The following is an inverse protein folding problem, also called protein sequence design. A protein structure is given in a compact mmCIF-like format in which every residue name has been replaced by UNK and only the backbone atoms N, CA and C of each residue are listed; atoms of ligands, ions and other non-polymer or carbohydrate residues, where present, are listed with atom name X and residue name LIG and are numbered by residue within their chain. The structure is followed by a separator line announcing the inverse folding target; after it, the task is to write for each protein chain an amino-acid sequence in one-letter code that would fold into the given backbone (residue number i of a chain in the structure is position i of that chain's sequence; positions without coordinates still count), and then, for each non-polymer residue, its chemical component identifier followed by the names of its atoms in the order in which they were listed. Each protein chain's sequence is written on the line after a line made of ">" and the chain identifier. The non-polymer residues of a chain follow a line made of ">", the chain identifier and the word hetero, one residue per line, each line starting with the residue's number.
data_IF_538610857727
#
_entry.id   IF_538610857727
#
_cell.length_a   1.000
_cell.length_b   1.000
_cell.length_c   1.000
_cell.angle_alpha   90.00
_cell.angle_beta   90.00
_cell.angle_gamma   90.00
#
_symmetry.space_group_name_H-M   'P 1'
#
loop_
_entity.id
_entity.type
_entity.pdbx_description
1 polymer ?
#
# COMPACT_ATOMS: atom_id res chain seq x y z
N UNK A 1 -23.50 -6.88 20.41
CA UNK A 1 -24.71 -5.92 21.11
C UNK A 1 -24.27 -4.42 20.14
N UNK A 2 -25.22 -3.88 19.15
CA UNK A 2 -25.00 -2.51 18.63
C UNK A 2 -25.98 -1.82 19.08
N UNK A 3 -25.99 -0.76 20.18
CA UNK A 3 -26.91 -0.12 20.79
C UNK A 3 -27.69 0.72 20.44
N UNK A 4 -26.81 0.89 18.89
CA UNK A 4 -27.38 1.76 18.30
C UNK A 4 -29.17 1.10 17.05
N UNK A 5 -28.47 0.02 16.71
CA UNK A 5 -29.73 -1.30 15.94
C UNK A 5 -30.34 -1.73 17.02
N UNK A 6 -29.97 -1.93 18.36
CA UNK A 6 -30.37 -3.01 19.07
C UNK A 6 -30.61 -4.50 18.15
N UNK A 7 -29.29 -4.88 18.11
CA UNK A 7 -28.88 -6.04 17.06
C UNK A 7 -27.81 -6.92 17.46
N UNK A 8 -27.83 -8.12 17.17
CA UNK A 8 -26.59 -8.65 18.07
C UNK A 8 -26.64 -9.88 19.23
N UNK A 9 -25.91 -10.90 19.14
CA UNK A 9 -25.79 -12.00 20.44
C UNK A 9 -26.26 -12.06 21.61
N UNK A 10 -26.10 -10.51 22.10
CA UNK A 10 -26.83 -9.96 23.42
C UNK A 10 -27.55 -8.99 23.51
N UNK A 11 -28.80 -9.59 22.35
CA UNK A 11 -30.07 -8.70 22.26
C UNK A 11 -30.53 -9.61 23.28
N UNK A 12 -30.73 -11.27 22.92
CA UNK A 12 -31.96 -12.03 23.54
C UNK A 12 -31.10 -12.49 24.46
N UNK A 13 -29.63 -13.06 24.70
CA UNK A 13 -28.83 -13.43 25.58
C UNK A 13 -27.91 -12.72 26.45
N UNK A 14 -27.34 -12.94 27.47
CA UNK A 14 -26.43 -12.15 28.51
C UNK A 14 -27.08 -11.60 28.99
N UNK A 15 -28.39 -10.87 29.17
CA UNK A 15 -29.11 -10.16 30.04
C UNK A 15 -28.50 -8.39 29.78
N UNK A 16 -29.40 -7.43 30.53
CA UNK A 16 -29.04 -6.17 30.51
C UNK A 16 -27.02 -6.11 31.19
N UNK A 17 -26.53 -6.40 31.71
CA UNK A 17 -25.01 -6.65 31.71
C UNK A 17 -24.34 -6.68 31.20
N UNK A 18 -24.38 -7.56 30.40
CA UNK A 18 -24.30 -8.31 29.04
C UNK A 18 -24.03 -6.96 28.12
N UNK A 19 -25.00 -6.21 28.20
CA UNK A 19 -25.19 -5.22 27.04
C UNK A 19 -24.38 -3.76 27.58
N UNK A 20 -24.24 -3.62 28.83
CA UNK A 20 -23.75 -2.41 29.33
C UNK A 20 -22.13 -3.07 29.52
N UNK A 21 -21.27 -4.35 29.26
CA UNK A 21 -19.96 -4.17 28.90
C UNK A 21 -20.16 -3.62 27.50
N UNK A 22 -20.51 -4.05 26.66
CA UNK A 22 -20.27 -3.80 25.41
C UNK A 22 -20.16 -1.90 25.38
N UNK A 23 -21.31 -1.70 25.97
CA UNK A 23 -21.57 -0.24 25.79
C UNK A 23 -19.58 0.53 26.15
N UNK A 24 -19.63 -0.14 27.48
CA UNK A 24 -18.44 0.34 28.28
C UNK A 24 -17.19 0.35 27.11
N UNK A 25 -17.11 -0.67 26.91
CA UNK A 25 -16.24 -1.08 25.86
C UNK A 25 -16.07 -0.27 24.66
N UNK A 26 -17.46 0.27 24.09
CA UNK A 26 -17.11 1.51 22.44
C UNK A 26 -17.04 2.43 23.64
N UNK A 27 -16.74 2.74 24.50
CA UNK A 27 -16.65 4.32 24.85
C UNK A 27 -15.54 4.22 25.63
N UNK A 28 -14.84 3.33 25.45
CA UNK A 28 -13.47 3.09 25.88
C UNK A 28 -12.60 2.84 24.69
N UNK A 29 -12.91 2.41 23.37
CA UNK A 29 -12.58 2.10 22.15
C UNK A 29 -12.47 3.76 21.94
N UNK A 30 -13.65 4.73 21.83
CA UNK A 30 -13.68 5.76 21.15
C UNK A 30 -12.49 6.74 22.00
N UNK A 31 -12.34 6.26 23.42
CA UNK A 31 -11.41 7.05 24.19
C UNK A 31 -10.14 6.70 23.64
N UNK A 32 -10.23 5.35 23.59
CA UNK A 32 -8.33 5.21 22.95
C UNK A 32 -7.92 5.78 21.79
N UNK A 33 -9.02 5.25 20.92
CA UNK A 33 -8.73 5.92 19.81
C UNK A 33 -8.99 7.69 19.32
N UNK A 34 -9.85 8.48 19.97
CA UNK A 34 -9.68 9.89 19.84
C UNK A 34 -8.20 9.72 20.75
N UNK A 35 -7.97 9.34 21.78
CA UNK A 35 -6.48 9.74 22.52
C UNK A 35 -5.42 9.46 21.13
N UNK A 36 -5.42 8.47 20.56
CA UNK A 36 -4.53 8.29 18.97
C UNK A 36 -4.38 9.56 18.09
N UNK A 37 -5.47 9.64 17.76
CA UNK A 37 -5.90 10.98 16.79
C UNK A 37 -4.93 11.90 16.90
N UNK A 38 -5.56 12.18 18.23
CA UNK A 38 -5.05 13.64 19.04
C UNK A 38 -3.28 13.97 19.26
N UNK A 39 -3.01 12.70 19.65
CA UNK A 39 -1.41 12.72 20.00
C UNK A 39 -0.71 11.82 18.98
N UNK A 40 -0.42 10.97 18.47
CA UNK A 40 0.26 10.01 17.59
C UNK A 40 -0.06 11.06 16.20
N UNK A 41 -1.29 10.95 15.84
CA UNK A 41 -1.55 11.45 14.72
C UNK A 41 -2.04 12.97 14.21
N UNK A 42 -1.41 13.59 14.96
CA UNK A 42 -2.64 15.14 15.18
C UNK A 42 -1.41 15.74 13.80
N UNK A 43 -0.48 15.42 13.55
CA UNK A 43 0.49 16.13 12.28
C UNK A 43 0.73 14.98 11.32
N UNK A 44 0.34 13.89 11.45
CA UNK A 44 1.05 12.90 10.24
C UNK A 44 -0.65 12.18 10.03
N UNK A 45 -0.48 11.39 8.90
CA UNK A 45 -1.56 10.58 8.47
C UNK A 45 -1.16 9.03 8.57
N UNK A 46 0.26 9.04 8.75
CA UNK A 46 0.77 7.34 9.19
C UNK A 46 1.73 7.92 9.99
N UNK A 47 1.89 7.00 11.00
CA UNK A 47 3.03 7.33 12.12
C UNK A 47 3.61 5.63 12.42
N UNK A 48 4.86 5.91 12.61
CA UNK A 48 5.53 4.30 12.94
C UNK A 48 5.99 4.39 14.17
N UNK A 49 5.48 3.33 15.26
CA UNK A 49 5.83 3.44 16.18
C UNK A 49 7.13 2.32 16.53
N UNK A 50 7.78 3.48 17.32
CA UNK A 50 9.32 2.35 17.82
C UNK A 50 9.53 2.42 19.19
N UNK A 51 8.57 2.58 19.60
CA UNK A 51 8.62 2.74 21.63
C UNK A 51 7.03 1.86 21.92
N UNK A 52 7.57 1.47 22.80
CA UNK A 52 6.63 0.87 23.94
C UNK A 52 5.72 2.01 24.49
N UNK A 53 4.03 1.73 25.24
CA UNK A 53 4.25 2.26 26.21
C UNK A 53 3.17 3.78 25.45
N UNK A 54 3.25 4.26 24.22
CA UNK A 54 2.88 5.11 23.72
C UNK A 54 1.24 5.51 24.10
N UNK A 55 0.58 4.72 24.54
CA UNK A 55 -1.23 4.74 25.23
C UNK A 55 -1.51 3.72 26.33
N UNK A 56 -1.89 4.09 27.05
CA UNK A 56 -2.32 3.40 28.31
C UNK A 56 -3.31 1.71 27.74
N UNK A 57 -3.31 0.95 28.22
CA UNK A 57 -3.90 -0.48 27.39
C UNK A 57 -4.96 -0.28 27.81
N UNK A 58 -6.31 0.56 28.31
CA UNK A 58 -7.52 1.26 28.52
C UNK A 58 -8.62 0.00 28.05
N UNK A 59 -7.95 -0.50 26.66
CA UNK A 59 -8.87 -1.59 26.45
C UNK A 59 -9.06 -2.83 26.60
N UNK A 60 -8.11 -3.17 27.32
CA UNK A 60 -7.37 -4.57 28.05
C UNK A 60 -8.75 -5.16 28.80
N UNK A 61 -8.96 -4.55 30.30
CA UNK A 61 -10.56 -4.56 31.04
C UNK A 61 -11.66 -5.16 30.34
N UNK A 62 -12.25 -3.58 29.61
CA UNK A 62 -13.30 -3.88 28.71
C UNK A 62 -13.41 -5.07 27.72
N UNK A 63 -12.42 -5.69 26.94
CA UNK A 63 -12.43 -6.37 26.24
C UNK A 63 -12.59 -7.94 26.58
N UNK A 64 -11.68 -8.09 27.97
CA UNK A 64 -11.47 -8.96 29.12
C UNK A 64 -12.78 -9.29 29.34
N UNK A 65 -13.70 -8.50 29.97
CA UNK A 65 -15.15 -8.48 30.20
C UNK A 65 -16.01 -8.88 29.41
N UNK A 66 -16.04 -8.74 27.80
CA UNK A 66 -16.95 -9.23 27.32
C UNK A 66 -16.63 -10.94 27.11
N UNK A 67 -15.13 -11.28 26.93
CA UNK A 67 -14.77 -12.10 26.62
C UNK A 67 -15.19 -13.23 27.98
N UNK A 68 -15.16 -12.86 28.51
CA UNK A 68 -15.57 -13.62 29.98
C UNK A 68 -17.17 -13.62 29.48
N UNK A 69 -17.92 -13.17 29.54
CA UNK A 69 -19.33 -12.95 29.27
C UNK A 69 -19.69 -13.60 28.39
N UNK A 70 -19.12 -13.72 27.45
CA UNK A 70 -19.11 -14.54 26.02
C UNK A 70 -19.18 -16.22 26.25
N UNK A 71 -18.15 -16.58 27.01
CA UNK A 71 -17.58 -17.83 27.73
C UNK A 71 -19.09 -18.15 28.29
N UNK A 72 -19.07 -17.47 29.50
CA UNK A 72 -20.48 -17.49 30.48
C UNK A 72 -21.36 -17.99 29.66
N UNK A 73 -21.79 -16.96 28.95
CA UNK A 73 -23.23 -17.67 28.05
C UNK A 73 -23.18 -18.35 27.06
N UNK A 74 -21.96 -18.61 26.47
CA UNK A 74 -22.26 -19.75 25.90
C UNK A 74 -22.02 -20.91 26.10
N UNK A 75 -21.20 -20.87 27.76
CA UNK A 75 -21.48 -22.39 28.42
C UNK A 75 -22.50 -23.02 28.94
N UNK A 76 -23.60 -22.05 28.93
CA UNK A 76 -24.83 -22.01 28.82
C UNK A 76 -25.97 -22.74 27.91
N UNK A 77 -25.51 -22.60 26.60
CA UNK A 77 -26.15 -22.84 25.57
C UNK A 77 -26.05 -24.55 25.22
N UNK A 78 -26.54 -25.21 25.10
CA UNK A 78 -27.15 -26.55 24.17
C UNK A 78 -25.74 -26.53 22.56
N UNK A 79 -25.55 -27.84 22.30
CA UNK A 79 -24.50 -27.43 21.01
C UNK A 79 -25.26 -27.66 20.04
N UNK A 80 -24.74 -26.67 19.09
CA UNK A 80 -25.65 -26.07 17.98
C UNK A 80 -25.00 -24.63 17.54
N UNK A 81 -25.58 -24.38 16.32
CA UNK A 81 -25.13 -22.66 15.76
C UNK A 81 -25.12 -21.77 16.70
N UNK A 82 -26.15 -21.39 17.55
CA UNK A 82 -25.87 -20.23 18.61
C UNK A 82 -24.76 -20.67 19.50
N UNK A 83 -24.48 -21.68 20.39
CA UNK A 83 -23.11 -21.55 20.99
C UNK A 83 -21.90 -21.47 19.76
N UNK A 84 -21.73 -21.72 18.63
CA UNK A 84 -20.54 -21.99 18.01
C UNK A 84 -20.56 -20.36 17.43
N UNK A 85 -21.90 -19.30 17.51
CA UNK A 85 -21.94 -17.90 17.22
C UNK A 85 -21.06 -17.17 18.02
N UNK A 86 -21.43 -17.37 19.48
CA UNK A 86 -20.52 -17.31 20.90
C UNK A 86 -19.26 -17.60 20.89
N UNK A 87 -18.77 -18.23 20.47
CA UNK A 87 -17.34 -19.65 20.84
C UNK A 87 -16.58 -17.91 19.71
N UNK A 88 -17.24 -18.28 17.85
CA UNK A 88 -16.16 -17.38 17.14
C UNK A 88 -16.50 -15.90 17.79
N UNK A 89 -17.39 -15.22 18.50
CA UNK A 89 -17.17 -14.06 18.95
C UNK A 89 -16.07 -13.89 20.04
N UNK A 90 -16.32 -14.71 20.97
CA UNK A 90 -15.03 -14.75 21.99
C UNK A 90 -13.92 -15.15 21.38
N UNK A 91 -13.69 -15.76 20.68
CA UNK A 91 -12.00 -15.70 19.49
C UNK A 91 -11.45 -14.49 18.84
N UNK A 92 -12.93 -14.12 18.35
CA UNK A 92 -12.74 -12.70 17.87
C UNK A 92 -12.15 -11.59 18.64
N UNK A 93 -12.64 -11.38 20.08
CA UNK A 93 -12.25 -10.52 21.12
C UNK A 93 -11.33 -10.94 21.57
N UNK A 94 -10.38 -12.31 21.86
CA UNK A 94 -9.47 -12.41 22.58
C UNK A 94 -8.42 -12.02 21.51
N UNK A 95 -8.79 -12.36 20.32
CA UNK A 95 -8.06 -12.12 19.32
C UNK A 95 -7.68 -10.04 18.87
N UNK A 96 -8.73 -9.87 18.92
CA UNK A 96 -8.39 -8.51 19.37
C UNK A 96 -8.24 -7.59 20.15
N UNK A 97 -8.26 -8.49 21.64
CA UNK A 97 -7.65 -8.04 22.71
C UNK A 97 -5.54 -8.46 22.64
N UNK A 98 -5.72 -9.51 22.32
CA UNK A 98 -3.91 -9.74 21.96
C UNK A 98 -3.11 -9.12 20.73
N UNK A 99 -3.95 -8.38 19.56
CA UNK A 99 -3.40 -7.41 19.11
C UNK A 99 -3.21 -6.14 18.96
N UNK A 100 -4.49 -5.62 20.23
CA UNK A 100 -4.19 -4.30 20.60
C UNK A 100 -3.03 -4.17 21.64
N UNK A 101 -2.88 -5.06 23.00
CA UNK A 101 -1.52 -5.71 23.21
C UNK A 101 -0.72 -5.40 22.49
N UNK A 102 -0.12 -6.43 21.89
CA UNK A 102 0.63 -6.74 20.83
C UNK A 102 1.56 -5.77 19.96
N UNK A 103 0.45 -4.41 20.26
CA UNK A 103 0.69 -3.88 19.51
C UNK A 103 1.25 -2.76 20.54
N UNK A 104 0.83 -2.12 21.21
CA UNK A 104 0.83 -1.43 22.24
C UNK A 104 2.72 -1.91 23.05
N UNK A 105 2.90 -2.91 23.48
CA UNK A 105 3.95 -3.47 23.44
C UNK A 105 5.14 -3.90 22.37
N UNK A 106 5.07 -3.39 21.62
CA UNK A 106 5.53 -3.92 20.48
C UNK A 106 5.75 -5.41 20.17
N UNK A 107 5.22 -6.29 20.61
CA UNK A 107 5.20 -7.71 21.00
C UNK A 107 6.30 -8.65 20.12
N UNK A 108 6.34 -8.43 19.06
CA UNK A 108 7.22 -9.06 18.17
C UNK A 108 8.25 -8.30 17.38
N UNK A 109 9.65 -8.39 17.96
CA UNK A 109 10.41 -7.41 17.20
C UNK A 109 11.38 -7.65 15.98
N UNK A 110 9.97 -8.74 15.21
CA UNK A 110 10.09 -9.17 13.96
C UNK A 110 9.08 -8.00 13.01
N UNK A 111 8.41 -7.32 13.60
CA UNK A 111 7.20 -6.59 13.36
C UNK A 111 7.71 -4.97 13.36
N UNK A 112 7.02 -4.26 12.11
CA UNK A 112 7.18 -2.73 12.42
C UNK A 112 5.90 -2.37 12.47
N UNK A 113 5.36 -1.40 13.49
CA UNK A 113 4.23 -1.53 14.20
C UNK A 113 3.94 0.07 13.49
N UNK A 114 2.85 0.29 13.18
CA UNK A 114 2.14 1.85 12.89
C UNK A 114 0.76 2.22 13.32
N UNK A 115 0.47 3.16 13.29
CA UNK A 115 -0.68 3.60 13.07
C UNK A 115 -1.33 4.51 11.88
N UNK A 116 -2.48 4.57 11.26
CA UNK A 116 -2.71 5.50 10.07
C UNK A 116 -4.15 6.08 10.16
N UNK A 117 -4.59 6.94 9.73
CA UNK A 117 -5.40 7.61 9.60
C UNK A 117 -6.30 7.05 8.06
N UNK A 118 -7.46 6.70 7.77
CA UNK A 118 -8.08 6.64 6.93
C UNK A 118 -9.13 7.04 6.44
N UNK A 119 -9.95 6.30 5.47
CA UNK A 119 -11.44 6.87 5.43
C UNK A 119 -11.34 7.81 4.47
N UNK A 120 -12.64 7.95 3.67
CA UNK A 120 -13.03 9.60 3.05
C UNK A 120 -12.96 10.54 3.70
N UNK A 121 -12.93 10.67 5.00
CA UNK A 121 -12.87 12.02 5.81
C UNK A 121 -11.98 11.66 6.87
N UNK A 122 -10.81 10.66 6.94
CA UNK A 122 -9.48 10.53 7.38
C UNK A 122 -10.14 10.66 8.66
N UNK A 123 -11.35 10.12 9.47
CA UNK A 123 -11.19 9.88 10.54
C UNK A 123 -11.32 8.87 11.07
N UNK A 124 -11.45 7.30 10.54
CA UNK A 124 -10.85 5.99 10.98
C UNK A 124 -9.49 5.92 11.48
N UNK A 125 -9.09 6.07 12.41
CA UNK A 125 -7.42 5.49 13.12
C UNK A 125 -7.70 3.76 12.87
N UNK A 126 -6.32 3.28 12.49
CA UNK A 126 -6.21 1.58 12.28
C UNK A 126 -4.52 1.47 12.91
N UNK A 127 -4.65 0.97 13.72
CA UNK A 127 -3.38 -0.10 13.96
C UNK A 127 -2.80 -0.95 13.53
N UNK A 128 -1.94 -0.77 12.99
CA UNK A 128 -1.08 -1.67 12.55
C UNK A 128 0.11 -2.17 12.53
N UNK A 129 0.30 -3.68 12.26
CA UNK A 129 1.95 -4.57 12.43
C UNK A 129 1.96 -5.24 10.75
N UNK A 130 2.84 -5.22 11.10
CA UNK A 130 3.79 -6.45 9.95
C UNK A 130 5.19 -7.07 9.90
N UNK A 131 4.91 -8.17 9.63
CA UNK A 131 6.55 -8.94 9.29
C UNK A 131 7.72 -8.16 8.81
N UNK A 132 8.79 -7.94 9.36
CA UNK A 132 10.20 -7.81 8.12
C UNK A 132 10.07 -8.61 7.56
N UNK A 133 10.24 -9.65 8.23
CA UNK A 133 10.51 -10.48 7.41
C UNK A 133 9.18 -11.79 6.59
N UNK A 134 8.83 -11.71 5.07
CA UNK A 134 7.74 -12.51 4.97
C UNK A 134 7.53 -14.37 5.03
N UNK A 135 9.01 -14.32 4.68
CA UNK A 135 9.17 -15.54 4.40
C UNK A 135 9.10 -17.20 5.54
N UNK A 136 8.59 -16.97 6.97
CA UNK A 136 8.26 -17.63 7.80
C UNK A 136 6.84 -17.72 7.81
N UNK A 137 6.46 -16.82 7.33
CA UNK A 137 5.05 -17.20 7.18
C UNK A 137 4.07 -17.90 6.23
N UNK A 138 5.08 -17.12 5.07
CA UNK A 138 4.82 -17.82 3.49
C UNK A 138 4.92 -18.99 3.38
N UNK A 139 6.23 -19.64 4.05
CA UNK A 139 6.43 -21.35 4.24
C UNK A 139 5.84 -21.66 4.91
N UNK A 140 5.08 -21.74 6.48
CA UNK A 140 4.04 -22.01 6.84
C UNK A 140 2.78 -21.92 6.31
N UNK A 141 2.48 -20.92 5.91
CA UNK A 141 0.59 -20.70 5.68
C UNK A 141 0.60 -21.21 4.63
N UNK A 142 1.23 -20.76 2.90
CA UNK A 142 1.13 -21.13 1.98
C UNK A 142 2.11 -22.10 1.26
N UNK A 143 3.31 -22.15 1.74
CA UNK A 143 3.95 -23.40 0.83
C UNK A 143 3.64 -24.62 1.75
N UNK A 144 3.75 -24.44 2.87
CA UNK A 144 3.33 -25.73 3.65
C UNK A 144 2.29 -26.59 3.70
N UNK A 145 1.44 -26.28 3.44
CA UNK A 145 -0.28 -26.53 3.16
C UNK A 145 -0.68 -27.42 2.31
N UNK A 146 0.30 -28.41 1.45
CA UNK A 146 0.26 -28.99 0.75
C UNK A 146 -0.68 -28.70 -0.59
N UNK A 147 -0.68 -27.59 -0.64
CA UNK A 147 -1.65 -26.88 -2.06
C UNK A 147 -0.30 -26.83 -3.00
N UNK A 148 -0.43 -26.61 -4.15
CA UNK A 148 0.76 -26.31 -5.37
C UNK A 148 0.32 -25.40 -5.68
N UNK A 149 1.74 -24.38 -5.08
CA UNK A 149 1.55 -22.72 -5.51
C UNK A 149 2.32 -22.63 -6.79
N UNK A 150 2.29 -22.42 -7.66
CA UNK A 150 2.86 -21.27 -9.10
C UNK A 150 2.97 -19.74 -8.79
N UNK A 151 4.11 -19.35 -8.70
CA UNK A 151 4.38 -17.68 -9.03
C UNK A 151 4.85 -17.49 -10.72
N UNK A 152 4.20 -16.40 -11.33
CA UNK A 152 4.69 -16.55 -12.42
C UNK A 152 4.66 -14.61 -12.97
N UNK A 153 5.91 -14.03 -13.44
CA UNK A 153 6.02 -12.72 -13.67
C UNK A 153 7.15 -12.59 -14.49
N UNK A 154 7.43 -11.27 -15.40
CA UNK A 154 8.40 -11.02 -16.29
C UNK A 154 9.51 -10.28 -15.06
N UNK A 155 9.52 -9.59 -13.71
CA UNK A 155 10.35 -9.34 -12.61
C UNK A 155 10.97 -10.77 -11.87
N UNK A 156 10.36 -11.43 -11.65
CA UNK A 156 10.61 -12.43 -10.43
C UNK A 156 12.22 -12.57 -10.38
N UNK A 157 13.10 -13.37 -11.59
CA UNK A 157 14.20 -13.12 -11.69
C UNK A 157 14.83 -12.14 -12.00
N UNK A 158 16.03 -11.76 -11.36
CA UNK A 158 17.49 -10.62 -11.45
C UNK A 158 18.48 -11.02 -11.95
N UNK A 159 19.17 -10.16 -13.01
CA UNK A 159 20.29 -10.82 -14.50
C UNK A 159 20.16 -12.84 -14.19
N UNK A 160 19.00 -13.08 -14.09
CA UNK A 160 18.48 -14.40 -14.47
C UNK A 160 18.43 -15.09 -13.37
N UNK A 161 18.85 -14.64 -12.14
CA UNK A 161 18.83 -15.51 -11.26
C UNK A 161 17.09 -15.24 -10.04
N UNK A 162 17.07 -16.19 -9.52
CA UNK A 162 14.91 -16.42 -9.16
C UNK A 162 15.55 -16.58 -8.08
N UNK A 163 16.86 -16.98 -7.07
CA UNK A 163 17.15 -17.25 -5.92
C UNK A 163 16.81 -15.94 -4.62
N UNK A 164 16.96 -14.93 -4.35
CA UNK A 164 16.54 -13.82 -4.19
C UNK A 164 15.33 -13.41 -3.52
N UNK A 165 14.58 -13.73 -5.26
CA UNK A 165 13.15 -13.98 -4.76
C UNK A 165 12.42 -15.09 -3.80
N UNK A 166 12.53 -16.18 -4.36
CA UNK A 166 12.61 -17.37 -3.79
C UNK A 166 12.69 -17.65 -1.98
N UNK A 167 13.80 -16.99 -1.77
CA UNK A 167 14.41 -16.74 -0.47
C UNK A 167 13.49 -15.44 0.35
N UNK A 168 13.32 -15.03 -0.37
CA UNK A 168 12.48 -13.76 0.61
C UNK A 168 11.01 -14.13 0.17
N UNK A 169 10.56 -15.27 -0.54
CA UNK A 169 8.75 -15.44 -0.09
C UNK A 169 8.92 -16.38 0.45
N UNK A 170 10.25 -17.20 0.87
CA UNK A 170 10.19 -18.30 2.02
C UNK A 170 9.87 -19.95 0.51
N UNK A 171 10.24 -19.64 -0.72
CA UNK A 171 10.09 -20.85 -1.40
C UNK A 171 10.88 -21.52 -1.91
N UNK A 172 12.23 -21.47 -0.84
CA UNK A 172 13.52 -22.21 -1.11
C UNK A 172 13.71 -23.48 -1.89
N UNK A 173 12.43 -24.01 -1.94
CA UNK A 173 12.40 -25.44 -2.36
C UNK A 173 11.84 -25.75 -3.94
N UNK A 174 12.00 -24.88 -4.13
CA UNK A 174 10.70 -24.32 -5.61
C UNK A 174 11.84 -24.48 -6.58
N UNK A 175 10.99 -25.59 -7.79
CA UNK A 175 11.33 -25.45 -8.90
C UNK A 175 11.20 -24.06 -9.81
N UNK A 176 12.18 -23.64 -10.47
CA UNK A 176 12.13 -22.40 -11.01
C UNK A 176 12.91 -22.66 -12.51
N UNK A 177 11.72 -21.94 -13.65
CA UNK A 177 12.19 -21.73 -14.68
C UNK A 177 12.13 -20.69 -14.86
N UNK A 178 13.69 -19.88 -15.71
CA UNK A 178 13.73 -18.70 -16.81
C UNK A 178 13.37 -18.12 -17.81
N UNK A 179 12.79 -18.18 -18.07
CA UNK A 179 12.19 -17.86 -20.18
C UNK A 179 12.88 -16.39 -20.66
N UNK A 180 13.86 -16.77 -21.06
CA UNK A 180 14.32 -15.33 -21.83
C UNK A 180 13.40 -14.50 -22.84
N UNK A 181 13.67 -13.18 -22.65
CA UNK A 181 12.83 -12.72 -23.60
C UNK A 181 12.39 -12.83 -24.70
N UNK A 182 11.67 -12.94 -25.94
CA UNK A 182 11.72 -13.16 -27.32
C UNK A 182 12.34 -11.88 -27.94
N UNK A 183 12.44 -10.47 -27.35
CA UNK A 183 12.48 -9.41 -27.66
C UNK A 183 14.60 -9.32 -28.27
N UNK A 184 14.43 -8.73 -28.79
CA UNK A 184 16.22 -8.27 -29.31
C UNK A 184 16.68 -6.99 -29.01
N UNK A 185 16.31 -6.89 -27.61
CA UNK A 185 17.14 -5.50 -26.57
C UNK A 185 17.82 -4.72 -27.11
N UNK A 186 19.13 -5.54 -28.04
CA UNK A 186 20.63 -4.79 -28.43
C UNK A 186 19.96 -4.42 -29.60
N UNK A 187 19.43 -4.42 -30.49
CA UNK A 187 18.69 -3.70 -31.50
C UNK A 187 17.80 -3.43 -30.95
N UNK A 188 16.66 -3.03 -30.43
CA UNK A 188 15.68 -2.35 -30.72
C UNK A 188 15.18 -1.19 -29.38
N UNK A 189 16.28 -1.47 -28.32
CA UNK A 189 16.54 -0.53 -27.44
C UNK A 189 17.09 0.26 -27.41
N UNK A 190 17.27 1.60 -27.18
CA UNK A 190 18.77 2.54 -26.77
C UNK A 190 18.48 3.13 -25.39
N UNK A 191 19.29 2.89 -24.54
CA UNK A 191 19.38 3.47 -23.10
C UNK A 191 20.34 4.69 -23.10
N UNK A 192 20.09 5.78 -22.63
CA UNK A 192 20.45 6.93 -22.62
C UNK A 192 20.77 7.33 -20.84
N UNK A 193 21.62 8.01 -20.20
CA UNK A 193 21.74 8.11 -19.45
C UNK A 193 22.31 9.32 -18.91
N UNK A 194 21.14 10.08 -18.77
CA UNK A 194 22.08 11.66 -18.24
C UNK A 194 22.39 12.25 -16.72
N UNK A 195 24.13 12.24 -17.51
CA UNK A 195 25.01 12.42 -16.07
C UNK A 195 25.30 13.80 -15.66
N UNK A 196 24.58 14.83 -16.29
CA UNK A 196 24.87 16.19 -16.09
C UNK A 196 23.84 17.01 -15.10
N UNK A 197 22.75 16.00 -14.87
CA UNK A 197 21.28 16.62 -14.27
C UNK A 197 22.45 16.53 -12.79
N UNK A 198 21.86 18.00 -12.37
CA UNK A 198 21.55 18.46 -10.83
C UNK A 198 20.95 17.59 -9.36
N UNK A 199 21.88 16.89 -8.47
CA UNK A 199 20.96 15.72 -7.63
C UNK A 199 20.17 17.03 -6.82
N UNK A 200 18.96 16.49 -6.03
CA UNK A 200 18.00 17.36 -6.38
C UNK A 200 18.47 17.92 -4.18
N UNK A 201 18.97 19.26 -4.02
CA UNK A 201 19.95 19.22 -2.82
C UNK A 201 18.53 20.56 -2.20
N UNK A 202 17.94 20.93 -0.87
CA UNK A 202 17.14 21.08 -0.77
C UNK A 202 17.40 22.70 -1.27
N UNK A 203 18.45 23.53 -1.55
CA UNK A 203 19.04 24.76 -1.74
C UNK A 203 18.82 24.76 -3.56
N UNK A 204 18.92 23.72 -4.03
CA UNK A 204 18.97 23.69 -5.96
C UNK A 204 17.92 22.79 -6.36
N UNK A 205 16.69 22.78 -5.25
CA UNK A 205 15.83 22.05 -5.79
C UNK A 205 14.65 22.33 -7.40
N UNK A 206 14.75 24.52 -7.11
CA UNK A 206 14.26 24.43 -8.37
C UNK A 206 14.98 24.62 -9.67
N UNK A 207 16.83 24.48 -9.74
CA UNK A 207 17.29 24.46 -10.82
C UNK A 207 17.23 23.25 -11.28
N UNK A 208 17.14 21.97 -10.37
CA UNK A 208 17.37 20.47 -10.99
C UNK A 208 15.73 20.71 -11.44
N UNK A 209 14.63 20.99 -10.74
CA UNK A 209 13.03 20.79 -11.78
C UNK A 209 13.38 21.39 -13.20
N UNK A 210 14.05 22.80 -13.30
CA UNK A 210 14.21 23.67 -14.70
C UNK A 210 15.11 22.90 -15.44
N UNK A 211 16.65 22.13 -15.14
CA UNK A 211 17.22 21.74 -16.04
C UNK A 211 16.19 20.12 -16.39
N UNK A 212 15.94 19.51 -15.52
CA UNK A 212 15.14 18.27 -15.94
C UNK A 212 13.52 18.96 -16.88
N UNK A 213 13.35 19.94 -16.34
CA UNK A 213 12.22 20.18 -17.48
C UNK A 213 12.62 20.41 -18.91
N UNK A 214 14.35 20.90 -19.01
CA UNK A 214 14.36 20.86 -20.24
C UNK A 214 14.95 19.65 -20.99
N UNK A 215 14.94 18.79 -19.98
CA UNK A 215 15.75 17.32 -20.37
C UNK A 215 14.30 16.72 -21.27
N UNK A 216 13.88 16.83 -20.58
CA UNK A 216 12.45 16.39 -20.79
C UNK A 216 11.70 16.69 -22.10
N UNK A 217 11.61 18.05 -22.13
CA UNK A 217 11.38 18.85 -23.74
C UNK A 217 12.35 18.33 -24.80
N UNK A 218 13.70 18.70 -24.10
CA UNK A 218 14.79 18.30 -25.60
C UNK A 218 14.63 16.31 -25.86
N UNK A 219 14.44 15.71 -25.16
CA UNK A 219 13.83 14.39 -25.69
C UNK A 219 12.88 13.64 -25.89
N UNK A 220 11.58 14.86 -25.74
CA UNK A 220 10.43 14.66 -26.85
C UNK A 220 10.32 15.09 -28.03
N UNK A 221 11.36 16.27 -28.26
CA UNK A 221 11.34 16.75 -29.39
C UNK A 221 12.30 15.32 -30.52
N UNK A 222 13.11 14.51 -30.03
CA UNK A 222 14.31 13.80 -31.11
C UNK A 222 12.87 13.07 -30.69
N UNK A 223 11.77 12.82 -30.83
CA UNK A 223 11.10 11.30 -30.99
C UNK A 223 9.36 11.90 -31.10
N UNK A 224 9.01 11.09 -32.63
CA UNK A 224 7.72 11.48 -33.24
C UNK A 224 6.75 10.51 -32.37
N UNK A 225 6.57 9.52 -32.09
CA UNK A 225 5.90 8.89 -31.24
C UNK A 225 5.41 9.01 -30.35
N UNK A 226 4.75 8.31 -29.46
CA UNK A 226 3.95 8.49 -28.00
C UNK A 226 5.46 8.64 -27.08
N UNK A 227 5.20 9.26 -25.94
CA UNK A 227 6.39 9.71 -24.58
C UNK A 227 5.62 9.37 -23.29
N UNK A 228 6.32 8.41 -22.53
CA UNK A 228 5.50 8.30 -21.18
C UNK A 228 6.75 8.63 -20.22
N UNK A 229 6.56 9.96 -19.74
CA UNK A 229 7.84 10.50 -18.82
C UNK A 229 7.01 9.81 -17.50
N UNK A 230 7.86 9.27 -16.02
CA UNK A 230 7.69 8.74 -15.14
C UNK A 230 8.76 8.99 -14.16
N UNK A 231 7.51 9.62 -13.09
CA UNK A 231 7.99 10.39 -11.80
C UNK A 231 7.76 9.96 -10.76
N UNK A 232 8.34 10.19 -9.98
CA UNK A 232 8.89 9.33 -8.24
C UNK A 232 7.85 10.39 -7.68
N UNK A 233 7.59 11.53 -7.62
CA UNK A 233 6.88 12.54 -7.35
C UNK A 233 5.49 13.23 -8.24
N UNK A 234 4.46 13.58 -7.20
CA UNK A 234 3.34 14.77 -7.55
C UNK A 234 3.53 15.89 -7.62
N UNK A 235 4.50 15.82 -7.13
CA UNK A 235 4.96 17.41 -7.04
C UNK A 235 5.54 17.67 -7.71
N UNK A 236 6.90 16.96 -8.21
CA UNK A 236 7.65 17.35 -9.16
C UNK A 236 7.26 17.37 -10.47
N UNK A 237 6.05 16.27 -10.92
CA UNK A 237 5.38 16.25 -12.40
C UNK A 237 4.27 17.11 -12.72
N UNK A 238 3.80 17.80 -11.56
CA UNK A 238 2.66 18.92 -11.97
C UNK A 238 3.70 20.03 -12.20
N UNK A 239 5.04 20.35 -11.25
CA UNK A 239 5.42 21.44 -11.45
C UNK A 239 6.40 21.29 -12.66
N UNK A 240 6.82 20.51 -13.38
CA UNK A 240 7.52 20.25 -14.68
C UNK A 240 5.93 20.64 -15.92
N UNK A 241 4.85 19.59 -15.16
CA UNK A 241 3.66 19.80 -16.49
C UNK A 241 3.32 20.98 -16.68
N UNK A 242 3.33 21.77 -15.40
CA UNK A 242 2.92 23.81 -15.51
C UNK A 242 3.94 24.41 -16.75
N UNK A 243 5.56 23.77 -16.47
CA UNK A 243 6.05 24.25 -17.11
C UNK A 243 6.00 23.98 -18.83
N UNK A 244 6.21 22.52 -19.43
CA UNK A 244 5.92 21.88 -20.37
C UNK A 244 4.55 21.74 -21.01
N UNK A 245 3.67 21.92 -20.90
CA UNK A 245 2.49 21.79 -21.60
C UNK A 245 2.07 22.90 -22.27
N UNK A 246 2.40 23.99 -22.15
CA UNK A 246 2.34 25.32 -23.90
C UNK A 246 3.30 24.73 -24.50
N UNK A 247 4.54 23.88 -24.44
CA UNK A 247 5.63 23.75 -24.89
C UNK A 247 5.15 22.30 -25.82
N UNK A 248 4.91 21.74 -25.12
CA UNK A 248 3.38 20.36 -25.97
C UNK A 248 2.67 20.86 -26.72
N UNK A 249 2.09 21.82 -26.23
CA UNK A 249 1.05 22.33 -27.14
C UNK A 249 1.42 23.45 -28.39
N UNK A 250 2.10 23.93 -28.40
CA UNK A 250 2.85 24.78 -29.29
C UNK A 250 3.48 23.46 -30.39
N UNK A 251 4.12 22.89 -29.75
CA UNK A 251 4.88 21.62 -31.07
C UNK A 251 3.67 21.13 -31.36
N UNK A 252 2.49 20.86 -31.12
CA UNK A 252 1.26 20.08 -31.41
C UNK A 252 1.11 18.70 -30.91
N UNK A 253 1.92 18.22 -29.82
CA UNK A 253 2.14 17.08 -28.86
C UNK A 253 0.69 16.97 -28.25
N UNK A 254 0.14 16.10 -27.70
CA UNK A 254 -1.29 15.48 -27.28
C UNK A 254 -0.29 15.54 -25.90
N UNK A 255 -0.80 16.62 -24.65
CA UNK A 255 -0.34 16.38 -23.69
C UNK A 255 -1.21 15.55 -22.20
N UNK A 256 -0.98 14.45 -21.70
CA UNK A 256 -1.67 13.58 -21.16
C UNK A 256 -1.07 13.79 -19.54
N UNK A 257 -1.90 13.88 -18.15
CA UNK A 257 -1.22 13.95 -17.00
C UNK A 257 -2.28 13.26 -16.25
N UNK A 258 -1.33 11.96 -15.11
CA UNK A 258 -1.71 11.50 -14.04
C UNK A 258 -2.70 12.53 -13.19
N UNK A 259 -3.65 11.82 -12.23
CA UNK A 259 -3.85 12.99 -11.25
C UNK A 259 -5.37 13.95 -11.82
N UNK A 260 -5.82 13.91 -12.53
CA UNK A 260 -6.64 14.86 -13.38
C UNK A 260 -7.89 14.13 -13.53
N UNK A 261 -8.85 14.39 -14.04
CA UNK A 261 -10.43 13.73 -14.33
C UNK A 261 -10.18 12.00 -14.89
N UNK A 262 -9.65 11.94 -15.02
CA UNK A 262 -8.95 10.04 -16.53
C UNK A 262 -8.36 8.96 -15.54
N UNK A 263 -9.15 8.28 -15.36
CA UNK A 263 -8.44 6.95 -14.46
C UNK A 263 -7.19 6.42 -15.25
N UNK A 264 -6.07 5.89 -14.84
CA UNK A 264 -5.32 5.32 -15.68
C UNK A 264 -5.70 4.37 -17.51
N UNK A 265 -6.61 3.44 -16.85
CA UNK A 265 -7.02 3.02 -18.17
C UNK A 265 -7.15 3.99 -19.21
N UNK A 266 -8.20 5.27 -18.92
CA UNK A 266 -8.13 6.28 -20.29
C UNK A 266 -7.40 6.47 -20.34
N UNK A 267 -6.45 6.89 -19.56
CA UNK A 267 -4.97 7.61 -20.45
C UNK A 267 -4.25 6.45 -20.83
N UNK A 268 -4.12 5.35 -20.49
CA UNK A 268 -3.47 4.78 -21.98
C UNK A 268 -3.78 4.40 -22.78
N UNK A 269 -5.19 4.63 -23.08
CA UNK A 269 -6.28 4.18 -24.20
C UNK A 269 -5.80 5.34 -24.73
N UNK A 270 -5.94 6.38 -24.41
CA UNK A 270 -6.20 8.34 -24.96
C UNK A 270 -4.62 7.81 -25.66
N UNK A 271 -3.34 7.57 -25.00
CA UNK A 271 -2.16 7.47 -25.40
C UNK A 271 -1.59 6.68 -26.34
N UNK A 272 -2.43 5.49 -26.50
CA UNK A 272 -2.14 4.68 -27.77
C UNK A 272 -3.14 5.26 -28.90
N UNK A 273 -4.59 6.15 -28.71
CA UNK A 273 -5.57 6.24 -29.74
C UNK A 273 -4.52 7.23 -30.65
N UNK A 274 -4.05 8.89 -29.76
CA UNK A 274 -3.41 9.58 -30.36
C UNK A 274 -2.33 9.48 -30.85
N UNK A 275 -1.31 8.36 -30.46
CA UNK A 275 0.02 8.15 -31.72
C UNK A 275 1.01 8.56 -30.95
N UNK A 276 0.99 10.06 -30.69
CA UNK A 276 1.97 10.91 -30.42
C UNK A 276 1.69 11.72 -28.92
N UNK A 277 1.18 11.46 -28.25
CA UNK A 277 0.75 11.93 -26.91
C UNK A 277 2.06 11.80 -26.19
N UNK A 278 2.31 12.81 -25.33
CA UNK A 278 3.10 12.65 -24.41
C UNK A 278 2.03 12.46 -22.67
N UNK A 279 2.85 11.65 -22.28
CA UNK A 279 1.80 10.89 -20.97
C UNK A 279 2.60 11.30 -19.82
N UNK A 280 2.52 11.91 -18.46
CA UNK A 280 3.03 12.03 -17.25
C UNK A 280 2.90 11.24 -16.37
N UNK A 281 3.11 10.65 -15.86
CA UNK A 281 2.67 9.22 -14.48
C UNK A 281 3.38 9.42 -13.67
N UNK A 282 2.59 8.61 -12.32
CA UNK A 282 4.09 8.25 -11.37
C UNK A 282 3.69 6.24 -11.05
N UNK A 283 4.03 6.44 -10.13
CA UNK A 283 4.08 4.80 -9.11
C UNK A 283 3.08 3.64 -10.23
N UNK A 284 1.38 4.47 -10.20
CA UNK A 284 0.92 3.12 -10.96
C UNK A 284 1.38 2.91 -12.64
N UNK A 285 2.05 3.93 -13.02
CA UNK A 285 2.19 3.92 -14.71
C UNK A 285 3.76 3.53 -14.95
N UNK A 286 4.53 2.95 -13.45
CA UNK A 286 5.64 1.63 -13.13
C UNK A 286 5.79 0.48 -14.06
N UNK A 287 4.62 -0.20 -13.94
CA UNK A 287 3.86 -1.61 -13.95
C UNK A 287 2.98 -1.47 -14.93
N UNK A 288 2.91 -2.30 -15.98
CA UNK A 288 1.18 -2.50 -16.54
C UNK A 288 1.04 -2.17 -17.30
N UNK A 289 1.54 -1.06 -17.94
CA UNK A 289 1.28 -0.62 -19.48
C UNK A 289 2.03 -1.12 -20.57
N UNK A 290 0.81 -1.20 -20.93
CA UNK A 290 0.92 -2.13 -22.85
C UNK A 290 0.29 -1.22 -24.11
N UNK A 291 1.10 -0.62 -24.51
CA UNK A 291 1.06 0.25 -25.46
C UNK A 291 1.62 -0.09 -26.79
N UNK A 292 1.06 -0.24 -27.43
CA UNK A 292 1.88 -1.25 -28.57
C UNK A 292 2.37 -0.06 -29.87
N UNK A 293 3.41 -0.24 -30.44
CA UNK A 293 3.98 0.21 -31.78
C UNK A 293 4.47 1.87 -31.59
N UNK A 294 4.18 2.68 -32.32
CA UNK A 294 4.93 4.34 -32.27
C UNK A 294 4.20 4.78 -31.09
N UNK A 295 3.03 4.30 -31.08
CA UNK A 295 2.07 5.05 -29.78
C UNK A 295 3.20 5.21 -28.31
N UNK A 296 4.38 4.55 -28.07
CA UNK A 296 5.17 4.40 -26.97
C UNK A 296 6.02 4.34 -27.79
N UNK A 297 6.87 5.02 -28.22
CA UNK A 297 8.47 5.08 -28.55
C UNK A 297 9.36 5.43 -28.20
N UNK A 298 9.06 6.32 -27.10
CA UNK A 298 10.12 6.58 -25.71
C UNK A 298 9.68 6.49 -24.20
N UNK A 299 10.56 5.87 -23.30
CA UNK A 299 10.09 6.07 -21.86
C UNK A 299 11.33 7.13 -21.19
N UNK A 300 10.79 7.93 -20.86
CA UNK A 300 11.90 8.79 -19.82
C UNK A 300 11.61 8.82 -18.13
N UNK A 301 12.35 8.23 -17.22
CA UNK A 301 12.39 7.57 -15.89
C UNK A 301 13.51 9.16 -15.58
N UNK A 302 12.74 10.07 -14.86
CA UNK A 302 13.21 11.14 -14.10
C UNK A 302 13.99 11.45 -12.99
N UNK A 303 13.84 9.77 -12.26
CA UNK A 303 14.10 8.96 -10.69
C UNK A 303 14.37 7.69 -11.04
N UNK A 304 14.95 7.27 -9.92
CA UNK A 304 14.95 5.50 -9.75
C UNK A 304 13.87 5.68 -8.87
N UNK A 305 12.67 4.75 -9.20
CA UNK A 305 12.10 4.76 -7.53
C UNK A 305 12.57 3.97 -6.04
N UNK A 306 13.78 4.84 -5.72
CA UNK A 306 14.14 4.11 -4.09
C UNK A 306 13.66 4.77 -3.44
N UNK A 307 13.18 3.89 -2.02
CA UNK A 307 12.73 4.64 -0.70
C UNK A 307 13.35 5.48 0.02
N UNK A 308 12.36 6.68 -0.11
CA UNK A 308 13.48 7.51 0.98
C UNK A 308 13.65 7.04 1.76
N UNK A 309 15.37 7.60 2.53
CA UNK A 309 16.15 6.60 3.57
C UNK A 309 14.83 6.80 4.95
N UNK A 310 14.79 5.98 5.63
CA UNK A 310 14.08 6.53 7.24
C UNK A 310 14.65 6.47 7.90
#
# INVERSE_FOLDING_TARGET
>A
FNPRTKRGVFRKLGGPEAQQLVIDALDASKQFFDFLAATLLAQRSVVRVREEGIAEPTLDGPLGAIHRILGKVGDTLEDGRERDEFLDHKQRIKSLQSGVTAWLTLGDKNHVYWAERGGRKQTIVTLRSAPIDVAPALRKHLFGCGTSVTCTSATLAMGGQIEPFAARIGADTARAIVVKSPFDFERNMRVFVASDVPLPSPQEAKLALDVLADYVSFCVAQVRGGTLVLFTSYTDMRAIATTLEPVFRAAGRPFLIQGAELSRTELTNQMRDLGNAVLFGTDSFWTGVDVPGDSLAQVIITRLPFDPPT
#
